data_IF_518967081728
#
_entry.id   IF_518967081728
#
_cell.length_a   1.000
_cell.length_b   1.000
_cell.length_c   1.000
_cell.angle_alpha   90.00
_cell.angle_beta   90.00
_cell.angle_gamma   90.00
#
_symmetry.space_group_name_H-M   'P 1'
#
loop_
_entity.id
_entity.type
_entity.pdbx_description
1 polymer ?
#
# COMPACT_ATOMS: atom_id res chain seq x y z
N UNK A 1 -2.02 -11.98 28.13
CA UNK A 1 -2.34 -12.53 26.66
C UNK A 1 -1.60 -13.88 27.06
N UNK A 2 -2.60 -15.03 26.21
CA UNK A 2 -1.92 -16.43 26.58
C UNK A 2 -0.79 -16.38 24.63
N UNK A 3 0.51 -16.72 24.86
CA UNK A 3 1.13 -16.43 24.26
C UNK A 3 1.30 -16.72 22.49
N UNK A 4 0.16 -17.51 22.45
CA UNK A 4 -0.59 -18.22 21.46
C UNK A 4 -0.79 -16.97 20.25
N UNK A 5 -2.06 -16.36 21.42
CA UNK A 5 -2.71 -14.84 20.67
C UNK A 5 -1.98 -13.75 20.41
N UNK A 6 -0.85 -13.40 20.95
CA UNK A 6 0.37 -12.32 20.86
C UNK A 6 1.13 -12.87 19.52
N UNK A 7 1.79 -14.30 19.19
CA UNK A 7 2.33 -14.88 18.03
C UNK A 7 1.16 -14.72 17.01
N UNK A 8 -0.20 -15.08 17.17
CA UNK A 8 -1.02 -14.56 15.97
C UNK A 8 -1.29 -13.28 15.52
N UNK A 9 -1.20 -11.86 16.58
CA UNK A 9 -1.44 -10.68 16.46
C UNK A 9 -0.18 -10.49 15.62
N UNK A 10 1.23 -10.81 15.72
CA UNK A 10 2.56 -10.37 14.58
C UNK A 10 2.50 -11.12 13.87
N UNK A 11 1.69 -12.29 13.24
CA UNK A 11 1.47 -12.99 11.74
C UNK A 11 0.42 -12.02 11.29
N UNK A 12 -0.32 -11.57 12.21
CA UNK A 12 -1.55 -11.11 11.44
C UNK A 12 -0.63 -9.36 10.86
N UNK A 13 -0.37 -8.91 11.97
CA UNK A 13 0.68 -7.52 11.40
C UNK A 13 1.36 -7.58 10.24
N UNK A 14 2.38 -8.78 10.00
CA UNK A 14 3.18 -9.34 9.10
C UNK A 14 2.62 -9.17 7.34
N UNK A 15 1.16 -10.05 7.94
CA UNK A 15 0.46 -9.85 6.53
C UNK A 15 0.13 -8.87 6.31
N UNK A 16 -0.26 -8.05 7.11
CA UNK A 16 -0.99 -6.67 6.59
C UNK A 16 0.23 -6.09 6.02
N UNK A 17 1.70 -5.94 6.12
CA UNK A 17 2.54 -5.04 5.88
C UNK A 17 3.19 -5.45 4.58
N UNK A 18 3.17 -6.97 4.30
CA UNK A 18 3.15 -7.71 2.95
C UNK A 18 2.17 -6.83 1.91
N UNK A 19 1.08 -7.28 2.27
CA UNK A 19 -0.23 -6.86 1.70
C UNK A 19 -0.09 -5.15 0.88
N UNK A 20 0.15 -4.58 1.89
CA UNK A 20 0.05 -3.03 1.83
C UNK A 20 1.79 -2.65 1.01
N UNK A 21 2.30 -3.27 0.86
CA UNK A 21 4.02 -3.16 0.33
C UNK A 21 3.05 -3.81 -0.92
N UNK A 22 3.09 -4.63 -0.77
CA UNK A 22 2.12 -5.22 -2.69
C UNK A 22 1.96 -4.27 -3.32
N UNK A 23 0.59 -3.37 -2.73
CA UNK A 23 -0.09 -2.71 -3.14
C UNK A 23 0.45 -1.45 -3.22
N UNK A 24 1.25 -0.93 -2.68
CA UNK A 24 2.04 0.10 -3.05
C UNK A 24 3.01 -0.08 -3.93
N UNK A 25 3.78 -1.21 -4.15
CA UNK A 25 4.45 -1.60 -5.46
C UNK A 25 3.30 -1.25 -6.48
N UNK A 26 2.35 -2.26 -6.63
CA UNK A 26 1.88 -2.21 -7.61
C UNK A 26 0.99 -0.79 -8.37
N UNK A 27 0.75 -0.26 -7.16
CA UNK A 27 0.06 1.35 -7.57
C UNK A 27 1.12 2.28 -8.29
N UNK A 28 2.48 1.92 -8.00
CA UNK A 28 3.57 3.08 -8.45
C UNK A 28 3.82 2.33 -10.02
N UNK A 29 3.48 1.02 -10.08
CA UNK A 29 4.09 0.03 -11.50
C UNK A 29 2.94 0.33 -12.26
N UNK A 30 1.68 0.88 -11.85
CA UNK A 30 0.25 0.94 -12.87
C UNK A 30 0.69 2.20 -13.22
N UNK A 31 1.29 3.47 -12.60
CA UNK A 31 0.93 4.66 -12.83
C UNK A 31 2.17 4.81 -13.45
N UNK A 32 3.21 4.25 -13.59
CA UNK A 32 4.92 4.06 -14.38
C UNK A 32 4.23 3.69 -15.92
N UNK A 33 3.38 2.78 -16.26
CA UNK A 33 3.06 2.12 -17.36
C UNK A 33 1.98 2.82 -18.04
N UNK A 34 1.07 3.39 -17.54
CA UNK A 34 0.21 4.29 -17.97
C UNK A 34 1.12 5.61 -18.40
N UNK A 35 1.53 6.30 -17.62
CA UNK A 35 2.55 7.69 -18.04
C UNK A 35 3.44 6.88 -19.20
N UNK A 36 3.57 6.06 -19.59
CA UNK A 36 5.05 5.77 -20.58
C UNK A 36 3.69 5.35 -21.79
N UNK A 37 2.62 4.94 -21.78
CA UNK A 37 1.78 4.45 -22.90
C UNK A 37 1.05 5.96 -23.74
N UNK A 38 0.47 6.96 -22.65
CA UNK A 38 0.34 8.28 -22.72
C UNK A 38 1.66 8.86 -23.82
N UNK A 39 2.81 8.64 -23.36
CA UNK A 39 3.83 9.82 -23.87
C UNK A 39 4.25 9.37 -25.59
N UNK A 40 3.90 8.09 -25.72
CA UNK A 40 4.00 7.31 -26.89
C UNK A 40 3.21 7.87 -27.96
N UNK A 41 1.76 8.57 -27.66
CA UNK A 41 1.00 9.22 -28.25
C UNK A 41 1.22 10.10 -28.60
N UNK A 42 0.70 10.89 -30.13
CA UNK A 42 1.26 11.54 -30.45
C UNK A 42 -0.09 13.40 -30.33
N UNK A 43 -0.78 12.69 -29.95
CA UNK A 43 -1.76 13.34 -29.22
C UNK A 43 -1.69 14.35 -27.86
N UNK A 44 -1.24 15.36 -27.53
CA UNK A 44 -0.83 15.94 -26.51
C UNK A 44 -2.33 16.38 -25.71
N UNK A 45 -3.28 17.08 -26.44
CA UNK A 45 -4.66 17.20 -25.90
C UNK A 45 -4.80 16.98 -24.74
N UNK A 46 -4.78 15.28 -24.40
CA UNK A 46 -5.37 15.04 -23.27
C UNK A 46 -4.22 15.50 -22.33
N UNK A 47 -3.13 15.07 -22.16
CA UNK A 47 -2.24 16.42 -20.90
C UNK A 47 -2.04 17.24 -21.09
N UNK A 48 -3.02 18.33 -21.88
CA UNK A 48 -2.75 20.05 -21.67
C UNK A 48 -4.19 20.25 -21.35
N UNK A 49 -5.00 19.58 -21.49
CA UNK A 49 -6.80 19.70 -21.62
C UNK A 49 -7.33 19.02 -19.95
N UNK A 50 -6.24 17.81 -19.63
CA UNK A 50 -6.18 17.28 -18.47
C UNK A 50 -7.88 16.40 -17.98
N UNK A 51 -8.01 16.00 -19.29
CA UNK A 51 -9.99 15.50 -19.84
C UNK A 51 -9.63 14.30 -20.18
N UNK A 52 -10.35 13.10 -20.08
CA UNK A 52 -11.36 13.03 -19.22
C UNK A 52 -10.42 12.58 -17.97
N UNK A 53 -11.26 13.40 -16.17
CA UNK A 53 -10.52 13.13 -15.05
C UNK A 53 -10.25 12.04 -14.80
N UNK A 54 -9.31 11.05 -14.91
CA UNK A 54 -9.35 9.86 -14.67
C UNK A 54 -9.45 9.25 -13.17
N UNK A 55 -9.49 8.39 -12.63
CA UNK A 55 -9.50 7.79 -11.38
C UNK A 55 -8.06 7.87 -10.46
N UNK A 56 -7.97 8.59 -9.52
CA UNK A 56 -7.13 8.82 -9.07
C UNK A 56 -5.62 7.23 -8.80
N UNK A 57 -4.94 6.77 -9.44
CA UNK A 57 -3.89 5.76 -9.32
C UNK A 57 -3.55 5.56 -7.69
N UNK A 58 -3.69 6.68 -6.91
CA UNK A 58 -3.57 7.21 -5.01
C UNK A 58 -3.96 6.65 -4.51
N UNK A 59 -5.60 6.00 -5.13
CA UNK A 59 -6.44 5.27 -4.08
C UNK A 59 -6.27 4.29 -3.56
N UNK A 60 -4.68 2.94 -4.02
CA UNK A 60 -4.51 2.11 -4.05
C UNK A 60 -3.49 2.33 -3.20
N UNK A 61 -2.62 3.13 -3.53
CA UNK A 61 -1.30 3.83 -2.90
C UNK A 61 -2.05 4.00 -1.49
N UNK A 62 -3.12 4.81 -1.18
CA UNK A 62 -2.75 4.96 0.05
C UNK A 62 -4.02 3.94 1.18
N UNK A 63 -4.60 3.00 0.18
CA UNK A 63 -4.64 1.73 1.08
C UNK A 63 -3.35 1.19 1.40
N UNK A 64 -2.83 0.59 0.64
CA UNK A 64 -1.41 0.22 0.75
C UNK A 64 -0.90 1.10 2.27
N UNK A 65 -0.60 2.15 2.30
CA UNK A 65 0.46 3.22 3.40
C UNK A 65 -0.53 2.62 4.32
N UNK A 66 -1.70 2.81 4.57
CA UNK A 66 -2.49 2.44 5.82
C UNK A 66 -2.66 0.91 6.28
N UNK A 67 -2.67 0.00 4.90
CA UNK A 67 -2.48 -1.51 5.13
C UNK A 67 -0.54 -1.52 5.98
N UNK A 68 0.00 -0.65 5.80
CA UNK A 68 1.72 -0.80 6.31
C UNK A 68 1.44 -0.30 7.35
N UNK A 69 1.07 0.87 7.63
CA UNK A 69 1.27 1.57 9.33
C UNK A 69 -0.30 0.56 10.21
N UNK A 70 -1.02 0.17 9.45
CA UNK A 70 -1.68 -0.67 11.15
C UNK A 70 -0.78 -2.08 11.19
N UNK A 71 -0.22 -2.96 9.93
CA UNK A 71 0.75 -4.23 10.49
C UNK A 71 1.56 -3.53 11.47
N UNK A 72 2.66 -2.42 11.04
CA UNK A 72 3.52 -1.93 11.99
C UNK A 72 3.10 -1.67 12.95
N UNK A 73 2.22 -1.05 13.63
CA UNK A 73 1.19 -0.65 14.50
C UNK A 73 0.83 -2.57 15.54
N UNK A 74 0.56 -3.70 15.01
CA UNK A 74 0.24 -4.84 15.33
C UNK A 74 1.68 -5.22 15.79
N UNK A 75 2.65 -5.35 15.35
CA UNK A 75 3.98 -5.63 15.39
C UNK A 75 4.87 -4.76 16.84
N UNK A 76 4.17 -3.30 16.69
CA UNK A 76 4.69 -3.25 18.20
C UNK A 76 4.09 -2.99 19.17
N UNK A 77 3.23 -3.72 18.94
CA UNK A 77 2.46 -4.04 20.53
C UNK A 77 2.51 -5.46 20.59
N UNK A 78 2.18 -6.63 19.43
CA UNK A 78 2.74 -7.70 19.79
C UNK A 78 4.35 -7.60 20.43
N UNK A 79 5.17 -7.62 19.60
CA UNK A 79 6.42 -7.06 20.03
C UNK A 79 6.84 -6.55 21.58
N UNK A 80 6.16 -5.60 21.74
CA UNK A 80 6.29 -4.84 23.36
C UNK A 80 5.83 -6.04 24.49
N UNK A 81 4.29 -6.34 23.91
CA UNK A 81 4.23 -7.10 25.03
C UNK A 81 4.65 -8.92 25.25
N UNK A 82 5.33 -9.16 24.10
CA UNK A 82 6.24 -10.31 23.62
C UNK A 82 7.38 -10.15 24.98
N UNK A 83 8.41 -9.08 24.68
CA UNK A 83 9.10 -8.92 25.79
C UNK A 83 9.54 -8.48 27.02
N UNK A 84 8.26 -7.98 27.41
CA UNK A 84 7.65 -6.89 28.82
C UNK A 84 6.79 -7.97 29.41
N UNK A 85 5.97 -8.85 28.76
CA UNK A 85 5.16 -9.65 29.59
C UNK A 85 5.56 -11.11 29.66
#
# INVERSE_FOLDING_TARGET
MPQNDLTTLMIIGGVFILLGLGAFFWGKSEEKHYYESISSRQDTREFLEGWPRRPQFGSLQAGGWIAVTIGIIMLAVGGAFSIWG
#
